data_IF_102089807669
#
_entry.id   IF_102089807669
#
_cell.length_a   1.000
_cell.length_b   1.000
_cell.length_c   1.000
_cell.angle_alpha   90.00
_cell.angle_beta   90.00
_cell.angle_gamma   90.00
#
_symmetry.space_group_name_H-M   'P 1'
#
loop_
_entity.id
_entity.type
_entity.pdbx_description
1 polymer ?
#
# COMPACT_ATOMS: atom_id res chain seq x y z
N UNK A 1 -11.38 24.85 6.94
CA UNK A 1 -11.73 24.39 8.44
C UNK A 1 -12.99 22.91 8.21
N UNK A 2 -12.54 22.08 8.76
CA UNK A 2 -13.75 20.93 9.04
C UNK A 2 -15.00 21.44 9.82
N UNK A 3 -16.13 21.15 8.93
CA UNK A 3 -17.01 20.79 10.23
C UNK A 3 -17.12 20.09 10.94
N UNK A 4 -17.80 20.98 12.48
CA UNK A 4 -17.81 20.04 13.81
C UNK A 4 -18.92 18.91 13.43
N UNK A 5 -19.04 17.72 14.21
CA UNK A 5 -19.66 16.62 13.81
C UNK A 5 -21.02 17.29 14.89
N UNK A 6 -22.72 17.36 14.06
CA UNK A 6 -23.37 17.58 14.47
C UNK A 6 -23.86 17.06 16.20
N UNK A 7 -24.77 17.17 17.17
CA UNK A 7 -25.39 16.35 17.91
C UNK A 7 -26.92 15.59 17.16
N UNK A 8 -27.38 15.77 15.99
CA UNK A 8 -27.69 14.79 15.06
C UNK A 8 -27.45 13.91 14.67
N UNK A 9 -25.68 14.17 14.12
CA UNK A 9 -24.97 13.09 13.66
C UNK A 9 -24.63 11.66 14.44
N UNK A 10 -23.83 12.56 15.84
CA UNK A 10 -24.24 11.47 17.09
C UNK A 10 -24.92 10.33 17.06
N UNK A 11 -26.24 11.10 16.99
CA UNK A 11 -27.66 10.28 17.48
C UNK A 11 -28.01 9.37 16.40
N UNK A 12 -28.01 9.73 15.08
CA UNK A 12 -27.54 8.61 14.05
C UNK A 12 -26.52 7.64 14.44
N UNK A 13 -25.06 7.97 14.47
CA UNK A 13 -24.42 6.91 14.89
C UNK A 13 -24.96 5.89 16.00
N UNK A 14 -25.10 6.26 17.16
CA UNK A 14 -25.59 6.12 18.29
C UNK A 14 -26.77 4.72 17.79
N UNK A 15 -27.63 5.41 17.17
CA UNK A 15 -28.93 4.07 16.83
C UNK A 15 -28.71 3.34 15.78
N UNK A 16 -27.65 3.46 14.78
CA UNK A 16 -27.21 2.47 14.07
C UNK A 16 -26.49 1.45 14.66
N UNK A 17 -25.40 1.81 15.37
CA UNK A 17 -24.59 0.85 16.64
C UNK A 17 -25.75 -0.21 17.37
N UNK A 18 -26.58 0.47 17.85
CA UNK A 18 -27.55 -0.15 18.71
C UNK A 18 -28.33 -1.20 17.33
N UNK A 19 -28.76 -0.61 16.63
CA UNK A 19 -30.21 -1.58 16.01
C UNK A 19 -29.23 -2.04 14.72
N UNK A 20 -28.37 -2.21 14.03
CA UNK A 20 -27.64 -2.27 12.86
C UNK A 20 -26.39 -3.41 13.00
N UNK A 21 -25.72 -2.76 14.13
CA UNK A 21 -24.68 -4.33 14.65
C UNK A 21 -24.85 -5.22 14.94
N UNK A 22 -24.59 -6.72 14.39
CA UNK A 22 -24.81 -8.07 14.49
C UNK A 22 -24.29 -8.59 15.73
N UNK A 23 -25.41 -7.91 16.90
CA UNK A 23 -24.45 -8.04 18.18
C UNK A 23 -24.61 -9.71 18.52
N UNK A 24 -25.27 -10.19 17.86
CA UNK A 24 -25.69 -11.76 18.79
C UNK A 24 -24.58 -12.73 18.14
N UNK A 25 -23.58 -12.13 17.15
CA UNK A 25 -22.31 -12.72 16.54
C UNK A 25 -20.87 -12.24 17.19
N UNK A 26 -21.03 -11.65 18.33
CA UNK A 26 -19.83 -10.96 19.20
C UNK A 26 -19.60 -11.25 20.55
N UNK A 27 -18.65 -12.32 21.11
CA UNK A 27 -18.49 -12.67 22.22
C UNK A 27 -18.71 -11.25 23.22
N UNK A 28 -19.86 -11.83 24.26
CA UNK A 28 -19.98 -11.30 25.23
C UNK A 28 -18.71 -10.83 26.27
N UNK A 29 -17.98 -11.97 26.37
CA UNK A 29 -17.12 -11.85 27.23
C UNK A 29 -15.80 -10.91 26.99
N UNK A 30 -15.68 -11.51 25.92
CA UNK A 30 -14.41 -10.94 25.19
C UNK A 30 -14.62 -9.41 25.11
N UNK A 31 -16.41 -9.12 24.29
CA UNK A 31 -16.49 -7.51 24.73
C UNK A 31 -16.27 -7.18 26.11
N UNK A 32 -17.24 -7.22 26.97
CA UNK A 32 -16.72 -6.75 28.78
C UNK A 32 -15.40 -6.79 29.18
N UNK A 33 -14.36 -8.15 28.89
CA UNK A 33 -12.89 -7.70 29.03
C UNK A 33 -12.37 -7.10 28.32
N UNK A 34 -12.60 -6.85 27.03
CA UNK A 34 -11.46 -5.48 26.15
C UNK A 34 -12.02 -4.70 25.58
N UNK A 35 -13.12 -4.24 25.81
CA UNK A 35 -13.51 -2.90 25.44
C UNK A 35 -14.49 -2.23 26.75
N UNK A 36 -15.35 -2.70 27.04
CA UNK A 36 -16.41 -2.31 28.38
C UNK A 36 -15.13 -2.24 29.69
N UNK A 37 -14.50 -2.69 29.66
CA UNK A 37 -13.30 -2.74 31.04
C UNK A 37 -12.41 -1.77 31.30
N UNK A 38 -12.48 -0.96 29.73
CA UNK A 38 -10.93 0.22 29.78
C UNK A 38 -11.72 1.30 30.24
N UNK A 39 -10.86 2.07 30.71
CA UNK A 39 -11.00 3.28 31.35
C UNK A 39 -12.09 4.56 30.01
N UNK A 40 -12.88 5.55 30.74
CA UNK A 40 -13.04 6.20 29.61
C UNK A 40 -12.54 6.88 29.26
N UNK A 41 -11.03 7.73 29.53
CA UNK A 41 -10.27 7.90 28.01
C UNK A 41 -9.84 7.26 27.27
N UNK A 42 -9.44 6.37 27.57
CA UNK A 42 -8.69 5.14 26.50
C UNK A 42 -9.91 4.43 25.80
N UNK A 43 -11.05 4.55 26.06
CA UNK A 43 -12.18 4.12 25.56
C UNK A 43 -12.59 5.35 24.04
N UNK A 44 -12.63 6.00 24.71
CA UNK A 44 -12.53 7.85 24.08
C UNK A 44 -11.53 7.90 22.73
N UNK A 45 -10.50 7.92 23.21
CA UNK A 45 -9.29 7.81 22.31
C UNK A 45 -9.28 6.71 20.96
N UNK A 46 -9.77 5.52 21.45
CA UNK A 46 -9.96 4.44 20.46
C UNK A 46 -10.83 4.92 19.41
N UNK A 47 -11.96 4.80 20.15
CA UNK A 47 -13.42 5.14 19.26
C UNK A 47 -12.80 6.39 18.25
N UNK A 48 -12.47 7.29 18.81
CA UNK A 48 -12.56 8.49 18.04
C UNK A 48 -11.28 8.33 16.99
N UNK A 49 -10.76 7.95 17.26
CA UNK A 49 -9.46 7.15 16.53
C UNK A 49 -10.34 6.19 15.05
N UNK A 50 -10.88 5.21 15.38
CA UNK A 50 -11.99 4.73 14.52
C UNK A 50 -13.21 5.35 13.92
N UNK A 51 -13.37 5.87 14.49
CA UNK A 51 -14.34 7.40 14.01
C UNK A 51 -13.50 7.95 12.55
N UNK A 52 -12.15 8.55 13.37
CA UNK A 52 -12.01 9.42 12.25
C UNK A 52 -10.90 8.70 10.89
N UNK A 53 -11.04 7.41 11.11
CA UNK A 53 -10.69 6.33 9.94
C UNK A 53 -12.22 5.95 9.36
N UNK A 54 -13.60 6.55 9.14
CA UNK A 54 -14.18 6.29 9.00
C UNK A 54 -14.90 5.02 9.53
N UNK A 55 -14.81 4.41 10.48
CA UNK A 55 -15.30 3.09 11.22
C UNK A 55 -14.50 2.22 10.43
N UNK A 56 -13.30 2.30 10.30
CA UNK A 56 -12.67 0.90 9.58
C UNK A 56 -11.51 0.97 10.74
N UNK A 57 -11.31 -0.61 10.99
CA UNK A 57 -9.71 -1.19 11.44
C UNK A 57 -8.73 -0.34 11.26
N UNK A 58 -8.31 0.24 12.24
CA UNK A 58 -6.56 0.55 12.38
C UNK A 58 -5.93 -0.59 12.63
N UNK A 59 -5.40 -1.65 12.32
CA UNK A 59 -4.32 -2.30 12.99
C UNK A 59 -3.13 -1.61 12.61
N UNK A 60 -2.47 -1.68 14.15
CA UNK A 60 -1.45 -1.20 14.21
C UNK A 60 -0.40 -1.31 13.24
N UNK A 61 0.75 -0.77 12.98
CA UNK A 61 1.54 -0.56 11.89
C UNK A 61 1.78 -1.33 11.10
N UNK A 62 1.91 -1.24 9.65
CA UNK A 62 1.78 -2.54 9.01
C UNK A 62 3.62 -2.50 8.34
N UNK A 63 4.47 -2.74 9.33
CA UNK A 63 5.45 -2.74 9.46
C UNK A 63 5.65 -3.76 8.62
N UNK A 64 6.66 -4.04 7.96
CA UNK A 64 7.41 -5.34 7.06
C UNK A 64 9.37 -4.97 7.02
N UNK A 65 9.58 -5.64 7.30
CA UNK A 65 11.34 -5.83 6.75
C UNK A 65 11.47 -5.67 5.06
N UNK A 66 12.56 -4.84 4.67
CA UNK A 66 12.53 -5.15 3.67
C UNK A 66 13.46 -6.58 3.39
N UNK A 67 13.44 -6.68 2.18
CA UNK A 67 13.45 -8.16 1.72
C UNK A 67 14.60 -8.32 0.74
N UNK A 68 15.72 -8.90 0.48
CA UNK A 68 16.38 -8.28 -0.84
C UNK A 68 15.61 -9.34 -1.16
N UNK A 69 16.13 -8.62 -3.56
CA UNK A 69 15.32 -8.89 -4.63
C UNK A 69 16.07 -9.30 -5.20
N UNK A 70 16.28 -10.43 -5.98
CA UNK A 70 16.65 -10.95 -7.52
C UNK A 70 15.79 -11.21 -8.44
N UNK A 71 15.57 -10.49 -9.50
CA UNK A 71 15.00 -10.43 -10.55
C UNK A 71 14.86 -11.52 -10.91
N UNK A 72 16.37 -11.89 -11.16
CA UNK A 72 16.64 -13.42 -12.20
C UNK A 72 16.63 -14.73 -11.01
N UNK A 73 16.43 -14.88 -10.45
CA UNK A 73 15.93 -15.85 -9.17
C UNK A 73 14.51 -16.13 -8.85
N UNK A 74 13.78 -14.77 -8.64
CA UNK A 74 12.45 -14.42 -8.17
C UNK A 74 11.71 -14.50 -9.75
N UNK A 75 11.92 -14.28 -10.85
CA UNK A 75 10.37 -14.22 -12.23
C UNK A 75 11.29 -14.91 -12.71
N UNK A 76 12.54 -14.53 -13.50
CA UNK A 76 13.34 -15.96 -14.56
C UNK A 76 14.40 -14.80 -14.59
N UNK A 77 15.55 -15.98 -15.24
CA UNK A 77 17.18 -15.80 -15.04
C UNK A 77 17.27 -14.60 -16.17
N UNK A 78 16.32 -14.14 -17.12
CA UNK A 78 16.90 -13.75 -17.89
C UNK A 78 16.25 -11.72 -17.92
N UNK A 79 15.74 -11.85 -16.17
CA UNK A 79 15.20 -10.46 -15.79
C UNK A 79 16.51 -10.27 -15.15
N UNK A 80 16.50 -8.60 -15.22
CA UNK A 80 17.14 -7.66 -14.53
C UNK A 80 16.47 -6.40 -14.21
N UNK A 81 17.41 -5.56 -13.14
CA UNK A 81 17.32 -4.15 -12.90
C UNK A 81 17.67 -3.59 -14.43
N UNK A 82 16.81 -2.83 -15.01
CA UNK A 82 17.70 -1.82 -15.89
C UNK A 82 18.86 -0.95 -15.90
N UNK A 83 19.67 -1.26 -16.89
CA UNK A 83 20.47 -0.10 -16.68
C UNK A 83 21.24 1.14 -17.26
N UNK A 84 21.36 2.19 -17.31
CA UNK A 84 21.65 3.10 -18.14
C UNK A 84 20.31 4.16 -18.39
N UNK A 85 20.43 4.83 -19.57
CA UNK A 85 19.25 5.63 -19.84
C UNK A 85 18.07 4.94 -20.32
N UNK A 86 16.82 5.65 -20.38
CA UNK A 86 15.33 5.37 -20.12
C UNK A 86 15.45 4.56 -21.90
N UNK A 87 16.33 5.53 -22.98
CA UNK A 87 16.10 4.98 -24.23
C UNK A 87 16.92 4.16 -24.66
N UNK A 88 17.42 3.40 -24.38
CA UNK A 88 18.74 2.31 -24.35
C UNK A 88 17.96 1.25 -24.13
N UNK A 89 19.04 0.46 -24.37
CA UNK A 89 18.73 -1.12 -24.02
C UNK A 89 18.62 -1.72 -22.56
N UNK A 90 19.13 -0.96 -21.63
CA UNK A 90 18.76 -1.56 -20.22
C UNK A 90 19.95 -2.10 -19.55
N UNK A 91 20.98 -2.62 -20.56
CA UNK A 91 22.07 -4.12 -20.20
C UNK A 91 23.81 -3.00 -19.55
N UNK A 92 23.54 -1.63 -19.97
CA UNK A 92 25.15 -1.19 -19.55
C UNK A 92 24.78 -0.05 -18.48
N UNK A 93 25.33 0.70 -17.61
CA UNK A 93 25.76 1.69 -16.81
C UNK A 93 24.87 1.89 -15.91
N UNK A 94 24.65 2.66 -14.93
CA UNK A 94 24.08 2.32 -13.36
C UNK A 94 23.03 1.79 -13.62
N UNK A 95 22.59 0.70 -12.25
CA UNK A 95 21.29 0.54 -12.46
C UNK A 95 20.06 1.58 -11.99
N UNK A 96 18.77 1.60 -12.50
CA UNK A 96 18.06 2.75 -12.47
C UNK A 96 16.83 2.10 -11.24
N UNK A 97 17.81 2.33 -9.83
CA UNK A 97 17.13 1.90 -8.51
C UNK A 97 17.13 3.24 -7.35
N UNK A 98 16.02 3.41 -7.20
CA UNK A 98 15.74 4.18 -5.77
C UNK A 98 16.72 4.31 -4.49
N UNK A 99 17.94 4.86 -4.48
CA UNK A 99 19.02 4.96 -3.01
C UNK A 99 18.21 5.05 -2.22
N UNK A 100 17.20 5.94 -1.39
CA UNK A 100 16.63 5.95 -0.74
C UNK A 100 15.59 5.09 -0.01
N UNK A 101 15.22 4.24 -1.15
CA UNK A 101 14.45 3.17 -1.10
C UNK A 101 15.12 2.41 -0.39
N UNK A 102 16.61 1.73 -1.08
CA UNK A 102 17.69 0.97 -0.43
C UNK A 102 17.79 0.61 0.64
N UNK A 103 18.23 1.85 0.96
CA UNK A 103 18.40 2.18 2.32
C UNK A 103 18.04 1.88 3.98
N UNK A 104 16.46 1.78 2.99
CA UNK A 104 15.13 1.19 4.13
C UNK A 104 15.33 -0.53 4.49
N UNK A 105 15.58 -0.57 5.75
CA UNK A 105 15.61 -2.17 6.12
C UNK A 105 13.84 -2.84 6.62
N UNK A 106 12.99 -1.58 6.83
CA UNK A 106 11.72 -1.19 7.11
C UNK A 106 11.10 -0.36 6.82
N UNK A 107 9.88 -0.67 6.34
CA UNK A 107 8.95 0.29 6.34
C UNK A 107 7.33 -0.19 6.57
N UNK A 108 6.76 1.29 7.04
CA UNK A 108 5.41 0.86 7.70
C UNK A 108 4.22 1.50 6.48
N UNK A 109 3.72 0.21 6.20
CA UNK A 109 2.76 0.49 5.03
C UNK A 109 1.49 1.20 5.31
N UNK A 110 1.03 1.45 6.74
CA UNK A 110 0.20 2.21 7.01
C UNK A 110 0.15 3.72 6.85
N UNK A 111 1.60 4.14 7.23
CA UNK A 111 2.26 5.76 6.80
C UNK A 111 2.72 5.69 5.40
N UNK A 112 2.44 4.87 4.58
CA UNK A 112 2.71 5.02 3.20
C UNK A 112 1.83 5.71 2.53
N UNK A 113 2.26 6.64 0.88
CA UNK A 113 1.53 7.22 0.51
C UNK A 113 0.83 6.38 -0.48
N UNK A 114 0.13 6.30 -0.88
CA UNK A 114 -0.78 6.09 -2.37
C UNK A 114 -0.79 6.83 -3.31
N UNK A 115 -0.20 7.08 -4.45
CA UNK A 115 -0.33 7.76 -5.50
C UNK A 115 -0.70 7.11 -6.99
N UNK A 116 -1.33 8.23 -7.66
CA UNK A 116 -1.90 7.81 -9.11
C UNK A 116 -1.07 8.87 -9.59
N UNK A 117 -0.57 10.19 -9.49
CA UNK A 117 0.07 10.77 -10.18
C UNK A 117 -0.92 11.65 -11.06
N UNK A 118 -2.24 11.73 -11.18
CA UNK A 118 -2.98 11.95 -12.21
C UNK A 118 -3.42 13.15 -11.43
N UNK A 119 -3.43 14.39 -12.53
CA UNK A 119 -3.98 15.92 -12.36
C UNK A 119 -5.12 16.57 -12.94
N UNK A 120 -5.64 17.09 -12.88
CA UNK A 120 -7.16 17.38 -12.96
C UNK A 120 -7.48 17.74 -14.56
N UNK A 121 -8.38 15.86 -14.76
CA UNK A 121 -9.06 16.25 -15.99
C UNK A 121 -8.08 15.37 -17.04
N UNK A 122 -7.00 14.48 -16.25
CA UNK A 122 -6.19 13.13 -16.51
C UNK A 122 -7.45 12.21 -16.24
N UNK A 123 -7.68 11.16 -17.36
CA UNK A 123 -8.02 10.34 -17.31
C UNK A 123 -7.09 9.23 -17.19
N UNK A 124 -5.93 8.94 -17.69
CA UNK A 124 -4.60 8.41 -18.19
C UNK A 124 -3.45 8.97 -18.01
N UNK A 125 -2.20 8.41 -17.80
CA UNK A 125 -0.85 8.85 -17.62
C UNK A 125 -0.25 7.62 -18.48
N UNK A 126 1.26 7.92 -19.17
CA UNK A 126 2.02 6.57 -18.96
C UNK A 126 2.98 6.56 -18.17
N UNK A 127 3.21 5.28 -17.95
CA UNK A 127 4.11 4.46 -16.79
C UNK A 127 5.55 5.57 -16.46
N UNK A 128 6.30 5.95 -17.92
CA UNK A 128 7.21 6.86 -17.57
C UNK A 128 6.49 7.89 -17.45
N UNK A 129 5.49 8.74 -17.57
CA UNK A 129 5.32 9.95 -17.28
C UNK A 129 5.02 9.82 -15.36
N UNK A 130 4.23 9.03 -15.36
CA UNK A 130 3.88 8.69 -13.63
C UNK A 130 5.22 8.50 -12.79
N UNK A 131 6.28 8.03 -13.77
CA UNK A 131 7.66 7.63 -13.07
C UNK A 131 8.02 8.81 -12.85
N UNK A 132 8.40 9.96 -14.18
CA UNK A 132 8.95 11.47 -13.86
C UNK A 132 7.72 12.02 -12.88
N UNK A 133 6.85 12.01 -12.57
CA UNK A 133 6.15 12.88 -11.41
C UNK A 133 6.60 12.41 -10.04
N UNK A 134 6.85 10.90 -9.97
CA UNK A 134 6.67 9.92 -8.80
C UNK A 134 8.05 10.81 -8.54
N UNK A 135 9.12 10.87 -9.21
CA UNK A 135 11.04 11.20 -8.56
C UNK A 135 11.11 12.79 -8.32
N UNK A 136 9.94 13.52 -8.92
CA UNK A 136 9.86 14.83 -8.87
C UNK A 136 8.93 15.29 -7.02
N UNK A 137 8.40 14.56 -6.74
CA UNK A 137 8.40 14.06 -5.12
C UNK A 137 9.39 14.49 -4.20
N UNK A 138 10.25 13.93 -4.51
CA UNK A 138 11.95 13.88 -3.68
C UNK A 138 11.54 13.07 -2.74
N UNK A 139 11.25 12.18 -2.64
CA UNK A 139 10.60 11.02 -1.67
C UNK A 139 11.12 9.51 -1.94
N UNK A 140 11.78 9.48 -1.05
CA UNK A 140 11.88 7.32 -1.20
C UNK A 140 10.54 6.65 -2.34
N UNK A 141 10.70 6.21 -3.68
CA UNK A 141 9.84 5.41 -3.90
C UNK A 141 9.89 4.35 -3.68
N UNK A 142 8.96 3.49 -2.93
CA UNK A 142 9.07 2.43 -2.92
C UNK A 142 9.13 1.01 -3.80
N UNK A 143 10.45 0.32 -3.60
CA UNK A 143 10.82 -0.55 -4.93
C UNK A 143 10.98 -1.76 -4.44
N UNK A 144 11.59 -3.08 -5.30
CA UNK A 144 11.00 -4.26 -4.97
C UNK A 144 11.76 -4.98 -3.64
N UNK A 145 12.39 -3.77 -3.04
CA UNK A 145 12.82 -4.80 -1.38
C UNK A 145 11.63 -4.33 -0.67
N UNK A 146 11.10 -4.23 -0.82
CA UNK A 146 9.60 -3.28 0.01
C UNK A 146 8.31 -4.54 -0.58
N UNK A 147 8.58 -4.63 -2.12
CA UNK A 147 7.35 -5.32 -2.39
C UNK A 147 7.68 -7.03 -2.10
N UNK A 148 8.88 -7.20 -2.07
CA UNK A 148 9.36 -8.66 -1.30
C UNK A 148 8.95 -8.91 0.14
N UNK A 149 9.22 -7.43 0.81
CA UNK A 149 8.95 -8.09 2.01
C UNK A 149 6.98 -8.26 2.54
N UNK A 150 6.36 -7.07 1.60
CA UNK A 150 4.51 -7.56 1.78
C UNK A 150 4.66 -8.76 1.30
N UNK A 151 5.09 -9.29 -0.07
CA UNK A 151 5.00 -10.29 -0.67
C UNK A 151 5.44 -12.36 0.33
N UNK A 152 6.66 -11.74 1.07
CA UNK A 152 6.75 -13.01 2.05
C UNK A 152 6.00 -12.79 3.24
N UNK A 153 5.54 -12.08 3.62
CA UNK A 153 4.64 -11.81 4.60
C UNK A 153 3.12 -12.42 4.30
N UNK A 154 2.75 -11.88 3.12
CA UNK A 154 1.62 -12.48 2.63
C UNK A 154 1.69 -13.93 2.63
N UNK A 155 2.84 -14.62 2.07
CA UNK A 155 2.99 -15.88 1.73
C UNK A 155 3.53 -16.94 3.20
N UNK A 156 3.86 -16.17 4.02
CA UNK A 156 4.22 -16.85 4.81
C UNK A 156 2.75 -16.99 6.25
N UNK A 157 2.12 -15.71 6.02
CA UNK A 157 0.51 -16.39 7.11
C UNK A 157 0.21 -17.70 6.27
N UNK A 158 -0.28 -18.25 7.63
CA UNK A 158 -1.21 -19.76 7.63
C UNK A 158 -2.62 -18.67 6.98
N UNK A 159 -3.21 -17.94 7.89
CA UNK A 159 -4.35 -17.35 7.07
C UNK A 159 -3.93 -16.03 6.34
N UNK A 160 -4.64 -15.93 5.04
CA UNK A 160 -4.23 -14.70 4.12
C UNK A 160 -4.70 -13.40 4.72
N UNK A 161 -5.87 -13.21 5.43
CA UNK A 161 -7.00 -12.15 5.90
C UNK A 161 -5.45 -11.28 7.39
N UNK A 162 -4.64 -12.31 7.74
CA UNK A 162 -3.70 -11.84 8.88
C UNK A 162 -2.83 -11.09 7.95
N UNK A 163 -2.27 -11.01 6.65
CA UNK A 163 -1.19 -10.44 6.22
C UNK A 163 -1.66 -8.94 6.29
N UNK A 164 -0.35 -8.74 6.30
CA UNK A 164 0.25 -6.68 5.93
C UNK A 164 -0.89 -6.45 4.62
N UNK A 165 -0.80 -7.22 3.67
CA UNK A 165 -1.26 -6.48 2.75
C UNK A 165 -2.46 -6.62 2.40
N UNK A 166 -3.11 -7.97 3.17
CA UNK A 166 -4.47 -7.96 3.31
C UNK A 166 -4.98 -6.70 4.34
N UNK A 167 -4.62 -6.33 5.37
CA UNK A 167 -4.88 -5.36 6.34
C UNK A 167 -4.89 -4.08 5.76
N UNK A 168 -3.72 -4.25 4.54
CA UNK A 168 -3.47 -2.66 3.58
C UNK A 168 -4.77 -2.43 3.10
N UNK A 169 -5.32 -3.73 2.50
CA UNK A 169 -6.60 -3.40 1.42
C UNK A 169 -7.97 -3.02 2.17
N UNK A 170 -7.76 -3.72 3.58
CA UNK A 170 -9.00 -3.38 4.60
C UNK A 170 -9.05 -2.18 5.22
N UNK A 171 -7.27 -1.46 5.34
CA UNK A 171 -7.46 -0.35 5.96
C UNK A 171 -7.94 0.91 4.74
N UNK A 172 -6.85 1.14 3.60
CA UNK A 172 -7.13 2.07 2.90
C UNK A 172 -7.96 1.83 1.38
N UNK A 173 -8.69 0.01 1.37
CA UNK A 173 -9.71 -0.12 -0.17
C UNK A 173 -8.78 0.18 -1.04
N UNK A 174 -7.10 -0.18 -0.75
CA UNK A 174 -6.61 -0.38 -2.14
C UNK A 174 -6.22 -2.09 -2.99
N UNK A 175 -6.76 -2.81 -3.72
CA UNK A 175 -6.70 -3.49 -4.44
C UNK A 175 -5.59 -4.09 -5.49
N UNK A 176 -4.69 -2.61 -5.49
CA UNK A 176 -3.66 -2.72 -6.58
C UNK A 176 -2.33 -1.78 -5.84
N UNK A 177 -1.20 -1.83 -6.19
CA UNK A 177 0.15 -1.58 -5.50
C UNK A 177 1.10 -1.35 -6.75
N UNK A 178 1.73 -0.54 -6.82
CA UNK A 178 2.82 -0.42 -7.68
C UNK A 178 4.24 -0.02 -6.63
N UNK A 179 5.29 -0.45 -7.40
CA UNK A 179 6.49 -0.39 -6.84
C UNK A 179 7.32 0.15 -7.51
N UNK A 180 7.80 1.55 -7.79
CA UNK A 180 8.20 2.10 -8.70
C UNK A 180 9.59 2.59 -8.21
N UNK A 181 10.08 2.33 -7.27
CA UNK A 181 11.23 2.46 -6.38
C UNK A 181 12.23 1.42 -7.15
N UNK A 182 12.62 0.02 -8.40
CA UNK A 182 13.38 -0.10 -8.67
C UNK A 182 13.01 -0.57 -10.40
N UNK A 183 13.74 0.23 -10.93
CA UNK A 183 13.03 -0.54 -12.72
C UNK A 183 13.75 -1.91 -13.47
N UNK A 184 12.41 -2.66 -13.82
CA UNK A 184 12.90 -4.04 -14.14
C UNK A 184 12.98 -3.91 -15.75
N UNK A 185 14.14 -4.76 -16.42
CA UNK A 185 15.04 -5.06 -17.84
C UNK A 185 14.09 -6.27 -17.91
N UNK A 186 12.69 -6.43 -18.82
CA UNK A 186 12.55 -7.71 -19.17
C UNK A 186 13.68 -8.44 -20.17
N UNK A 187 13.41 -9.74 -20.82
CA UNK A 187 14.14 -10.06 -21.83
C UNK A 187 14.24 -9.44 -22.67
N UNK A 188 13.20 -9.25 -23.84
CA UNK A 188 12.92 -8.24 -24.52
C UNK A 188 13.24 -6.72 -24.54
N UNK A 189 14.22 -6.40 -23.59
CA UNK A 189 14.42 -4.89 -23.67
C UNK A 189 13.28 -3.52 -23.01
N UNK A 190 12.43 -3.88 -22.48
CA UNK A 190 11.56 -3.17 -22.08
C UNK A 190 11.15 -3.27 -21.03
N UNK A 191 10.88 -2.18 -20.27
CA UNK A 191 10.88 -1.30 -19.01
C UNK A 191 9.79 -1.46 -17.58
N UNK A 192 9.40 -2.58 -16.59
CA UNK A 192 8.60 -2.71 -15.83
C UNK A 192 8.62 -2.56 -14.40
N UNK A 193 7.79 -2.37 -14.01
CA UNK A 193 7.55 -2.46 -12.22
C UNK A 193 7.19 -3.51 -12.03
N UNK A 194 7.28 -3.82 -10.16
CA UNK A 194 6.54 -4.36 -10.00
C UNK A 194 5.25 -4.25 -9.13
N UNK A 195 4.12 -4.98 -9.32
CA UNK A 195 2.93 -4.70 -8.85
C UNK A 195 2.10 -5.84 -7.85
N UNK A 196 1.43 -5.65 -6.78
CA UNK A 196 0.73 -6.61 -5.93
C UNK A 196 -1.15 -5.66 -6.68
N UNK A 197 -1.78 -7.25 -7.07
CA UNK A 197 -2.92 -6.87 -7.07
C UNK A 197 -3.90 -8.26 -6.09
N UNK A 198 -4.85 -7.74 -6.04
CA UNK A 198 -5.54 -8.23 -5.38
C UNK A 198 -7.28 -9.09 -6.64
N UNK A 199 -7.30 -10.05 -6.64
CA UNK A 199 -8.25 -11.06 -7.37
C UNK A 199 -9.73 -11.06 -6.67
N UNK A 200 -10.60 -11.00 -8.02
CA UNK A 200 -11.94 -10.98 -6.95
C UNK A 200 -12.55 -11.88 -5.95
N UNK A 201 -11.54 -13.20 -6.01
CA UNK A 201 -11.77 -13.58 -4.82
C UNK A 201 -11.32 -13.66 -3.88
N UNK A 202 -10.46 -12.41 -3.55
CA UNK A 202 -9.37 -11.92 -2.21
C UNK A 202 -8.06 -12.81 -2.55
N UNK A 203 -7.88 -13.61 -2.78
CA UNK A 203 -6.21 -13.62 -3.54
C UNK A 203 -5.42 -12.41 -3.91
N UNK A 204 -4.32 -12.38 -2.90
CA UNK A 204 -3.12 -11.76 -3.77
C UNK A 204 -1.89 -12.31 -4.83
N UNK A 205 -2.16 -11.73 -5.62
CA UNK A 205 -1.12 -11.91 -6.74
C UNK A 205 0.17 -11.23 -7.03
N UNK A 206 1.18 -11.44 -7.51
CA UNK A 206 2.04 -10.29 -8.07
C UNK A 206 2.01 -10.25 -9.36
N UNK A 207 2.56 -8.97 -10.07
CA UNK A 207 2.72 -9.33 -11.72
C UNK A 207 4.01 -8.04 -11.61
N UNK A 208 4.04 -7.64 -13.27
CA UNK A 208 4.78 -7.11 -13.95
C UNK A 208 3.96 -5.86 -14.60
N UNK A 209 4.53 -4.51 -14.85
CA UNK A 209 3.40 -3.58 -15.17
C UNK A 209 4.78 -2.56 -16.44
N UNK A 210 4.04 -2.73 -17.03
CA UNK A 210 4.74 -2.08 -17.97
C UNK A 210 5.04 -0.62 -18.29
N UNK A 211 6.06 0.51 -18.43
CA UNK A 211 6.08 1.72 -18.32
C UNK A 211 5.69 2.41 -19.46
N UNK A 212 4.80 1.40 -20.43
CA UNK A 212 5.17 1.86 -21.82
C UNK A 212 3.21 2.08 -21.98
N UNK A 213 2.63 1.55 -21.34
CA UNK A 213 1.20 1.24 -21.41
C UNK A 213 0.93 2.53 -20.26
N UNK A 214 -0.69 2.91 -20.61
CA UNK A 214 -1.29 3.41 -19.58
C UNK A 214 -1.73 3.56 -18.75
N UNK A 215 -1.89 4.29 -17.69
CA UNK A 215 -2.17 4.18 -15.88
C UNK A 215 -3.02 4.88 -15.45
N UNK A 216 -4.40 4.59 -15.43
CA UNK A 216 -5.38 5.20 -14.60
C UNK A 216 -5.50 5.36 -12.98
N UNK A 217 -7.09 5.76 -12.80
CA UNK A 217 -6.90 5.95 -11.09
C UNK A 217 -6.67 4.98 -10.87
N UNK A 218 -7.19 3.95 -11.34
CA UNK A 218 -6.95 2.46 -10.14
C UNK A 218 -5.39 1.55 -9.90
N UNK A 219 -4.44 2.36 -10.52
CA UNK A 219 -2.85 2.54 -10.51
C UNK A 219 -2.35 2.52 -9.57
N UNK A 220 -2.04 2.89 -8.17
CA UNK A 220 -1.48 3.42 -7.37
C UNK A 220 -0.41 3.12 -6.90
N UNK A 221 0.75 3.71 -7.08
CA UNK A 221 2.39 3.41 -6.35
C UNK A 221 2.48 3.93 -5.11
N UNK A 222 3.09 3.03 -4.90
CA UNK A 222 3.45 3.10 -2.86
C UNK A 222 5.24 4.15 -2.59
N UNK A 223 5.08 5.50 -2.42
CA UNK A 223 5.78 5.88 -1.59
C UNK A 223 6.01 6.04 0.11
N UNK A 224 7.70 6.76 0.18
CA UNK A 224 7.58 7.10 1.86
C UNK A 224 6.65 8.11 2.41
N UNK A 225 6.65 8.28 3.08
CA UNK A 225 5.33 8.99 3.38
C UNK A 225 6.30 10.56 3.45
N UNK A 226 5.59 11.79 3.38
CA UNK A 226 6.54 12.97 3.64
C UNK A 226 6.41 13.51 4.93
N UNK A 227 7.79 13.61 5.19
CA UNK A 227 8.43 14.19 6.32
C UNK A 227 8.20 15.05 6.50
N UNK A 228 7.30 15.92 7.51
CA UNK A 228 6.92 17.59 7.72
C UNK A 228 8.67 17.80 8.16
N UNK A 229 9.05 18.97 7.60
CA UNK A 229 10.33 20.02 8.17
C UNK A 229 9.42 20.84 8.86
#
# INVERSE_FOLDING_TARGET
MSKEVSPGQVLEIASRIVSQVGWKQVDGEKLQKEVISLSPEEFGRRFTEFIKAGARFIFGGLKVACVQFDPAKFIDKDWAFWKGPKDGNGLEGEEERDKGSLALTEVDFAAANLLTCLEKGESSITGEEKLIRLRNLGRPLYGATQFMGLWQDYQSCQNKSDSKLEKLYQQKGIAYVDFFGDILRIPGGFRYVLCLCRRGDGSWYWSCSSLGLAWSDYYFAAVAQQVSS
#
